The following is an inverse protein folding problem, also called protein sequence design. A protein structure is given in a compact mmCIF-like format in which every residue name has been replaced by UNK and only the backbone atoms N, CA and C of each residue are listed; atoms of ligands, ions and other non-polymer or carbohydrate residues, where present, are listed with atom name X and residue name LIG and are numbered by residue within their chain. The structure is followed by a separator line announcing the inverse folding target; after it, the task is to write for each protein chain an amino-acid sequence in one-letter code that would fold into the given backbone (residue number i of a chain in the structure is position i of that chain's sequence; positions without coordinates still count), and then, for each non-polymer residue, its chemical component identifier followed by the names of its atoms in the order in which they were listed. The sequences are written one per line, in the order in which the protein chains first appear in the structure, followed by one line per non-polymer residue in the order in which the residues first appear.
data_IF_087821322781
#
_entry.id   IF_087821322781
#
_cell.length_a   1.000
_cell.length_b   1.000
_cell.length_c   1.000
_cell.angle_alpha   90.00
_cell.angle_beta   90.00
_cell.angle_gamma   90.00
#
_symmetry.space_group_name_H-M   'P 1'
#
loop_
_entity.id
_entity.type
_entity.pdbx_description
1 polymer ?
#
# COMPACT_ATOMS: atom_id res chain seq x y z
N UNK A 1 -48.42 59.90 -15.85
CA UNK A 1 -46.87 59.44 -16.45
C UNK A 1 -45.81 58.72 -15.38
N UNK A 2 -45.57 57.91 -16.59
CA UNK A 2 -44.27 56.93 -15.86
C UNK A 2 -44.85 55.71 -15.27
N UNK A 3 -44.57 54.88 -16.21
CA UNK A 3 -44.93 53.12 -15.43
C UNK A 3 -43.38 53.03 -15.54
N UNK A 4 -42.90 52.05 -14.42
CA UNK A 4 -41.09 51.41 -14.33
C UNK A 4 -41.38 49.91 -14.45
N UNK A 5 -41.18 49.92 -16.20
CA UNK A 5 -41.02 47.92 -16.38
C UNK A 5 -39.56 48.16 -15.91
N UNK A 6 -39.44 46.78 -14.75
CA UNK A 6 -38.23 46.43 -14.54
C UNK A 6 -37.87 45.33 -15.51
N UNK A 7 -36.37 45.74 -15.87
CA UNK A 7 -35.63 44.74 -16.90
C UNK A 7 -35.07 43.30 -16.17
N UNK A 8 -36.05 42.41 -16.73
CA UNK A 8 -34.99 41.12 -15.96
C UNK A 8 -34.03 40.98 -17.04
N UNK A 9 -32.60 41.18 -16.19
CA UNK A 9 -31.33 41.15 -16.88
C UNK A 9 -30.89 39.38 -16.64
N UNK A 10 -31.12 38.28 -17.97
CA UNK A 10 -30.74 36.91 -17.58
C UNK A 10 -29.38 36.72 -18.10
N UNK A 11 -28.83 36.25 -17.03
CA UNK A 11 -27.36 36.39 -17.43
C UNK A 11 -27.26 34.94 -17.72
N UNK A 12 -26.51 34.92 -19.08
CA UNK A 12 -26.49 33.28 -19.64
C UNK A 12 -24.85 32.69 -18.89
N UNK A 13 -25.02 31.71 -18.54
CA UNK A 13 -23.80 31.14 -17.97
C UNK A 13 -23.45 30.22 -19.48
N UNK A 14 -22.52 30.72 -19.94
CA UNK A 14 -21.68 29.95 -20.96
C UNK A 14 -20.79 29.04 -20.13
N UNK A 15 -21.33 27.55 -20.50
CA UNK A 15 -20.62 26.57 -19.37
C UNK A 15 -19.81 26.06 -20.97
N UNK A 16 -18.20 26.54 -20.77
CA UNK A 16 -17.31 26.12 -21.39
C UNK A 16 -16.86 24.57 -21.15
N UNK A 17 -17.16 23.90 -21.70
CA UNK A 17 -16.72 22.54 -21.54
C UNK A 17 -15.46 22.69 -21.96
N UNK A 18 -14.06 22.45 -21.09
CA UNK A 18 -12.97 22.04 -21.10
C UNK A 18 -12.57 20.28 -21.21
N UNK A 19 -12.52 20.31 -22.35
CA UNK A 19 -12.14 19.08 -22.97
C UNK A 19 -10.79 18.55 -21.97
N UNK A 20 -10.63 17.97 -21.08
CA UNK A 20 -9.40 17.45 -20.26
C UNK A 20 -8.95 16.26 -21.50
N UNK A 21 -7.49 15.80 -22.21
CA UNK A 21 -7.37 15.11 -23.62
C UNK A 21 -7.43 13.52 -21.75
N UNK A 22 -7.76 12.44 -22.30
CA UNK A 22 -7.51 11.27 -21.67
C UNK A 22 -6.47 11.18 -22.31
N UNK A 23 -5.26 11.02 -21.22
CA UNK A 23 -4.19 10.12 -21.27
C UNK A 23 -4.23 8.62 -21.57
N UNK A 24 -4.53 8.76 -22.73
CA UNK A 24 -4.76 6.77 -23.14
C UNK A 24 -3.31 6.73 -23.29
N UNK A 25 -2.39 6.05 -22.02
CA UNK A 25 -1.02 5.39 -22.21
C UNK A 25 -1.39 4.22 -23.50
N UNK A 26 -1.35 4.44 -24.60
CA UNK A 26 -0.91 3.15 -25.13
C UNK A 26 0.43 2.51 -24.84
N UNK A 27 0.73 1.22 -24.47
CA UNK A 27 2.02 0.56 -24.01
C UNK A 27 2.93 0.57 -25.04
N UNK A 28 3.78 1.69 -24.70
CA UNK A 28 4.91 1.83 -25.87
C UNK A 28 6.01 -0.21 -25.67
N UNK A 29 5.75 -0.43 -26.78
CA UNK A 29 6.12 -1.64 -27.10
C UNK A 29 7.82 -0.47 -27.50
N UNK A 30 8.54 -1.28 -26.57
CA UNK A 30 10.06 -0.61 -26.41
C UNK A 30 10.63 -1.88 -27.31
N UNK A 31 10.54 -2.01 -28.82
CA UNK A 31 11.33 -2.92 -29.70
C UNK A 31 12.89 -2.38 -29.67
N UNK A 32 13.69 -2.77 -28.36
CA UNK A 32 15.16 -2.74 -28.91
C UNK A 32 15.87 -3.95 -28.87
N UNK A 33 16.44 -4.53 -29.97
CA UNK A 33 17.76 -5.48 -30.05
C UNK A 33 18.67 -5.34 -29.21
N UNK A 34 19.43 -6.17 -28.67
CA UNK A 34 20.47 -6.66 -27.70
C UNK A 34 20.45 -7.71 -26.93
N UNK A 35 21.22 -8.75 -26.86
CA UNK A 35 21.23 -9.91 -26.84
C UNK A 35 21.17 -10.24 -25.40
N UNK A 36 20.54 -11.00 -24.72
CA UNK A 36 20.92 -11.99 -23.48
C UNK A 36 20.41 -11.85 -21.82
N UNK A 37 19.86 -10.27 -21.80
CA UNK A 37 19.20 -9.82 -20.54
C UNK A 37 17.46 -10.03 -20.37
N UNK A 38 16.52 -9.93 -21.36
CA UNK A 38 15.45 -9.93 -21.28
C UNK A 38 14.63 -11.07 -20.67
N UNK A 39 15.45 -11.92 -20.46
CA UNK A 39 14.54 -13.59 -20.18
C UNK A 39 14.58 -13.19 -18.78
N UNK A 40 15.83 -12.69 -18.04
CA UNK A 40 15.70 -12.59 -16.74
C UNK A 40 15.00 -11.90 -15.77
N UNK A 41 14.37 -10.11 -15.95
CA UNK A 41 13.59 -9.18 -15.63
C UNK A 41 12.31 -10.29 -16.13
N UNK A 42 11.85 -10.78 -16.86
CA UNK A 42 10.34 -11.28 -17.20
C UNK A 42 10.36 -12.30 -15.89
N UNK A 43 11.43 -13.08 -15.65
CA UNK A 43 11.44 -14.25 -14.74
C UNK A 43 11.24 -13.86 -13.25
N UNK A 44 12.14 -12.98 -12.98
CA UNK A 44 12.13 -12.10 -11.71
C UNK A 44 10.35 -11.83 -11.49
N UNK A 45 10.00 -10.76 -12.62
CA UNK A 45 8.73 -10.07 -12.66
C UNK A 45 7.45 -11.73 -12.75
N UNK A 46 7.54 -12.20 -13.45
CA UNK A 46 6.67 -13.01 -13.01
C UNK A 46 6.54 -14.49 -11.59
N UNK A 47 8.03 -14.32 -11.34
CA UNK A 47 8.36 -14.86 -9.55
C UNK A 47 7.54 -14.33 -9.03
N UNK A 48 7.44 -12.76 -8.69
CA UNK A 48 7.08 -11.78 -7.93
C UNK A 48 5.96 -11.88 -8.13
N UNK A 49 4.75 -12.10 -9.13
CA UNK A 49 3.45 -12.29 -8.83
C UNK A 49 2.98 -13.74 -8.36
N UNK A 50 4.03 -14.70 -8.86
CA UNK A 50 3.81 -16.10 -8.26
C UNK A 50 3.75 -15.86 -6.55
N UNK A 51 5.04 -15.31 -5.94
CA UNK A 51 5.20 -14.90 -4.90
C UNK A 51 3.79 -14.31 -3.65
N UNK A 52 3.61 -13.46 -4.07
CA UNK A 52 2.42 -12.44 -3.58
C UNK A 52 1.22 -13.27 -4.21
N UNK A 53 1.11 -13.81 -5.30
CA UNK A 53 -0.64 -14.77 -5.09
C UNK A 53 -0.41 -15.93 -4.20
N UNK A 54 1.15 -16.39 -3.65
CA UNK A 54 1.31 -17.75 -2.73
C UNK A 54 1.16 -16.62 -0.96
N UNK A 55 1.70 -15.59 -1.17
CA UNK A 55 1.52 -15.44 0.08
C UNK A 55 0.25 -14.59 0.37
N UNK A 56 -0.86 -14.08 -0.75
CA UNK A 56 -2.37 -13.96 -0.45
C UNK A 56 -2.80 -15.60 0.10
N UNK A 57 -2.93 -16.40 -0.87
CA UNK A 57 -3.20 -17.93 -0.04
C UNK A 57 -2.66 -18.33 1.02
N UNK A 58 -1.84 -17.97 1.25
CA UNK A 58 -1.24 -18.30 2.82
C UNK A 58 -1.90 -17.35 3.96
N UNK A 59 -1.85 -16.59 3.84
CA UNK A 59 -2.33 -15.09 4.83
C UNK A 59 -0.94 -15.02 5.87
N UNK A 60 -1.42 -14.46 6.57
CA UNK A 60 -0.97 -14.20 7.82
C UNK A 60 -1.40 -14.59 8.95
N UNK A 61 -0.32 -15.82 9.75
CA UNK A 61 -1.33 -16.23 10.87
C UNK A 61 -1.24 -14.98 11.90
N UNK A 62 -1.49 -14.37 12.56
CA UNK A 62 -1.76 -13.26 13.08
C UNK A 62 -1.51 -13.48 14.52
N UNK A 63 -0.53 -13.24 15.27
CA UNK A 63 -0.46 -13.75 17.17
C UNK A 63 -0.18 -12.50 18.16
N UNK A 64 -0.13 -12.36 19.33
CA UNK A 64 0.34 -11.88 19.77
C UNK A 64 1.79 -11.75 19.68
N UNK A 65 2.63 -10.04 19.62
CA UNK A 65 3.95 -10.48 19.41
C UNK A 65 4.78 -11.23 20.15
N UNK A 66 6.04 -11.78 19.55
CA UNK A 66 6.87 -12.04 20.51
C UNK A 66 7.21 -11.10 21.79
N UNK A 67 7.61 -11.54 22.94
CA UNK A 67 8.22 -10.81 24.17
C UNK A 67 8.90 -9.97 23.89
N UNK A 68 10.06 -10.07 23.18
CA UNK A 68 11.47 -9.54 22.87
C UNK A 68 11.73 -8.24 21.74
N UNK A 69 9.99 -8.62 21.13
CA UNK A 69 10.13 -7.31 20.03
C UNK A 69 9.49 -6.12 20.61
N UNK A 70 9.11 -6.38 21.92
CA UNK A 70 9.12 -5.04 22.61
C UNK A 70 7.67 -4.11 22.04
N UNK A 71 6.57 -4.96 21.55
CA UNK A 71 5.50 -4.79 20.83
C UNK A 71 4.12 -4.95 21.51
N UNK A 72 3.38 -4.36 21.76
CA UNK A 72 2.35 -4.72 22.90
C UNK A 72 1.31 -4.61 22.21
N UNK A 73 0.54 -5.71 23.15
CA UNK A 73 -1.20 -5.93 22.65
C UNK A 73 -2.05 -4.20 22.77
N UNK A 74 -2.68 -4.07 21.58
CA UNK A 74 -3.33 -4.97 20.46
C UNK A 74 -2.90 -5.07 19.49
N UNK A 75 -1.20 -4.81 19.67
CA UNK A 75 -0.12 -5.22 18.27
C UNK A 75 -0.26 -6.69 17.89
N UNK A 76 -0.60 -7.15 16.65
CA UNK A 76 -0.32 -8.71 16.15
C UNK A 76 1.12 -8.69 15.33
N UNK A 77 1.95 -9.37 15.16
CA UNK A 77 2.87 -9.95 14.62
C UNK A 77 2.01 -11.42 13.91
N UNK A 78 3.23 -11.24 12.74
CA UNK A 78 2.67 -12.23 11.64
C UNK A 78 3.94 -12.69 11.13
N UNK A 79 4.35 -13.44 9.94
CA UNK A 79 5.17 -13.16 8.74
C UNK A 79 4.53 -13.86 7.47
N UNK A 80 5.68 -12.95 6.28
CA UNK A 80 5.05 -13.00 5.34
C UNK A 80 6.10 -14.13 4.54
N UNK A 81 6.09 -15.15 3.89
CA UNK A 81 7.10 -16.32 3.33
C UNK A 81 7.16 -15.51 1.76
N UNK A 82 8.43 -15.44 1.63
CA UNK A 82 8.47 -14.92 0.12
C UNK A 82 10.09 -15.85 -0.23
N UNK A 83 10.60 -15.86 -1.91
CA UNK A 83 11.61 -16.62 -2.33
C UNK A 83 12.63 -15.61 -1.92
N UNK A 84 14.18 -15.70 -1.77
CA UNK A 84 14.78 -14.93 -1.61
C UNK A 84 15.75 -14.62 -3.01
N UNK A 85 15.33 -15.29 -3.92
CA UNK A 85 15.73 -15.30 -5.57
C UNK A 85 14.24 -15.23 -5.94
N UNK A 86 13.91 -14.30 -6.57
CA UNK A 86 12.56 -14.65 -7.05
C UNK A 86 12.53 -14.96 -8.74
N UNK A 87 13.92 -15.06 -9.76
CA UNK A 87 14.08 -16.07 -11.18
C UNK A 87 13.70 -17.19 -10.46
N UNK A 88 14.15 -17.73 -9.30
CA UNK A 88 13.67 -19.14 -8.90
C UNK A 88 12.52 -19.18 -7.35
N UNK A 89 11.54 -18.59 -8.02
CA UNK A 89 10.31 -19.15 -6.88
C UNK A 89 9.68 -20.02 -6.32
N UNK A 90 10.63 -21.10 -6.48
CA UNK A 90 10.39 -22.47 -5.78
C UNK A 90 11.87 -22.87 -4.88
N UNK A 91 13.08 -21.73 -4.85
CA UNK A 91 13.80 -21.95 -4.26
C UNK A 91 13.79 -21.84 -2.60
N UNK A 92 14.79 -21.18 -2.37
CA UNK A 92 14.93 -21.10 -0.89
C UNK A 92 13.97 -19.77 -0.25
N UNK A 93 13.45 -20.39 0.59
CA UNK A 93 12.54 -19.20 1.18
C UNK A 93 12.84 -18.22 2.17
N UNK A 94 12.49 -17.17 2.36
CA UNK A 94 13.05 -16.34 3.80
C UNK A 94 11.45 -15.64 4.31
N UNK A 95 11.11 -14.92 5.46
CA UNK A 95 10.06 -15.02 6.28
C UNK A 95 10.73 -13.22 6.35
N UNK A 96 9.81 -12.30 5.73
CA UNK A 96 9.47 -11.14 6.14
C UNK A 96 8.75 -11.22 7.78
N UNK A 97 9.19 -10.36 8.37
CA UNK A 97 8.34 -9.68 9.69
C UNK A 97 7.43 -8.93 9.70
N UNK A 98 6.00 -8.92 10.19
CA UNK A 98 4.73 -8.05 10.09
C UNK A 98 4.36 -7.54 11.23
N UNK A 99 4.13 -6.74 11.65
CA UNK A 99 2.99 -6.23 13.03
C UNK A 99 1.74 -5.16 12.52
N UNK A 100 0.69 -5.29 13.11
CA UNK A 100 -0.60 -4.80 12.79
C UNK A 100 -1.36 -4.54 14.11
N UNK A 101 -1.57 -3.22 13.79
CA UNK A 101 -3.22 -2.93 14.55
C UNK A 101 -4.25 -2.25 13.57
N UNK A 102 -5.63 -3.23 13.63
CA UNK A 102 -6.63 -2.96 12.88
C UNK A 102 -7.01 -1.55 12.94
N UNK A 103 -8.09 -1.18 11.90
CA UNK A 103 -8.76 0.33 11.86
C UNK A 103 -9.57 0.34 13.05
N UNK A 104 -9.54 1.73 13.63
CA UNK A 104 -10.36 1.80 14.46
C UNK A 104 -11.63 2.55 14.46
N UNK A 105 -12.36 2.30 13.12
CA UNK A 105 -13.24 2.82 12.39
C UNK A 105 -14.16 1.47 12.41
N UNK A 106 -15.93 1.65 12.12
CA UNK A 106 -16.15 0.54 12.07
C UNK A 106 -16.15 0.09 10.73
N UNK A 107 -16.67 -1.74 10.58
CA UNK A 107 -16.37 -2.55 9.29
C UNK A 107 -16.91 -1.65 7.92
N UNK A 108 -17.70 -0.32 7.78
CA UNK A 108 -18.01 0.30 6.83
C UNK A 108 -17.01 1.51 6.58
N UNK A 109 -16.53 1.92 7.52
CA UNK A 109 -15.57 3.11 7.56
C UNK A 109 -13.58 2.18 7.09
N UNK A 110 -13.68 0.83 7.25
CA UNK A 110 -12.37 0.24 7.03
C UNK A 110 -12.37 0.47 5.38
N UNK A 111 -11.44 0.93 4.82
CA UNK A 111 -11.19 0.87 3.29
C UNK A 111 -9.60 0.45 3.05
N UNK A 112 -8.97 -0.50 4.17
CA UNK A 112 -8.09 -1.74 3.50
C UNK A 112 -6.85 -1.48 4.63
N UNK A 113 -5.68 -1.52 4.34
CA UNK A 113 -4.49 -1.80 4.98
C UNK A 113 -3.53 -0.75 4.56
N UNK A 114 -3.07 0.25 5.20
CA UNK A 114 -1.60 1.29 5.02
C UNK A 114 -0.56 0.79 5.79
N UNK A 115 0.44 0.42 4.46
CA UNK A 115 1.82 -0.22 4.67
C UNK A 115 2.73 0.89 4.73
N UNK A 116 3.68 0.79 5.66
CA UNK A 116 4.74 1.99 6.09
C UNK A 116 5.47 1.53 5.84
N UNK A 117 6.95 1.88 5.24
CA UNK A 117 8.10 1.87 4.64
C UNK A 117 9.07 3.18 4.99
N UNK A 118 9.51 3.13 6.04
CA UNK A 118 9.96 4.82 6.68
C UNK A 118 11.39 5.45 5.43
N UNK A 119 11.84 4.33 4.94
CA UNK A 119 12.86 4.83 4.17
C UNK A 119 14.63 4.10 4.40
N UNK A 120 15.23 4.57 4.45
CA UNK A 120 16.88 4.15 4.50
C UNK A 120 17.06 3.83 3.33
N UNK A 121 18.63 2.62 3.00
CA UNK A 121 17.98 1.32 3.42
C UNK A 121 18.48 0.87 4.76
N UNK A 122 17.83 -0.45 5.55
CA UNK A 122 18.04 -0.58 6.43
C UNK A 122 17.41 -0.20 7.59
N UNK A 123 16.52 0.40 7.61
CA UNK A 123 15.46 1.04 8.23
C UNK A 123 14.31 -0.31 8.88
N UNK A 124 13.53 -0.42 9.83
CA UNK A 124 12.63 -1.15 10.32
C UNK A 124 11.63 -0.67 10.25
N UNK A 125 10.31 -0.99 9.48
CA UNK A 125 9.12 -0.50 9.05
C UNK A 125 7.99 -0.97 10.17
N UNK A 126 8.64 -1.55 11.05
CA UNK A 126 7.94 -2.06 12.48
C UNK A 126 7.60 -0.70 13.36
N UNK A 127 6.62 -1.33 14.77
CA UNK A 127 6.26 -0.13 15.45
C UNK A 127 5.36 1.05 14.82
N UNK A 128 5.06 1.14 13.27
CA UNK A 128 4.29 1.66 12.93
C UNK A 128 2.79 1.84 13.69
N UNK A 129 2.21 0.50 13.30
CA UNK A 129 1.00 0.23 14.83
C UNK A 129 1.08 1.22 15.84
N UNK A 130 1.96 1.40 16.01
CA UNK A 130 2.08 2.15 18.02
C UNK A 130 1.54 3.32 17.67
N UNK A 131 1.60 4.14 16.75
CA UNK A 131 0.78 5.57 16.40
C UNK A 131 -0.93 5.54 16.45
N UNK A 132 -1.31 4.47 16.09
CA UNK A 132 -2.91 4.44 16.41
C UNK A 132 -2.90 3.81 18.01
N UNK A 133 -1.82 3.15 18.74
CA UNK A 133 -2.41 2.60 20.11
C UNK A 133 -2.18 4.06 20.93
N UNK A 134 -0.62 4.44 20.66
CA UNK A 134 -0.61 5.87 21.35
C UNK A 134 -1.28 7.10 21.28
N UNK A 135 -2.66 7.10 19.66
CA UNK A 135 -3.66 8.06 19.73
C UNK A 135 -3.13 8.85 19.19
N UNK A 136 -1.78 8.67 18.32
CA UNK A 136 -1.15 10.10 17.77
C UNK A 136 -2.13 11.05 16.96
N UNK A 137 -2.58 12.08 17.59
CA UNK A 137 -3.62 12.54 16.54
C UNK A 137 -3.72 12.90 15.29
N UNK A 138 -2.12 13.07 14.49
CA UNK A 138 -2.21 13.01 13.06
C UNK A 138 -2.70 12.08 12.29
N UNK A 139 -2.94 10.52 12.86
CA UNK A 139 -2.87 9.24 12.35
C UNK A 139 -4.63 9.49 12.67
N UNK A 140 -5.15 9.87 13.57
CA UNK A 140 -6.72 9.61 13.75
C UNK A 140 -7.40 9.38 12.62
N UNK A 141 -7.48 10.52 11.66
CA UNK A 141 -8.57 10.13 10.83
C UNK A 141 -8.59 8.96 9.64
N UNK A 142 -7.02 8.58 9.37
CA UNK A 142 -6.27 7.48 8.62
C UNK A 142 -6.55 6.04 9.37
N UNK A 143 -6.41 6.07 11.23
CA UNK A 143 -6.18 5.30 11.71
C UNK A 143 -7.77 4.54 11.51
N UNK A 144 -9.35 5.73 11.66
CA UNK A 144 -9.99 4.84 10.90
C UNK A 144 -10.52 4.55 9.91
N UNK A 145 -9.84 4.78 8.74
CA UNK A 145 -10.00 4.00 7.52
C UNK A 145 -9.12 2.40 7.61
N UNK A 146 -7.69 2.85 8.24
CA UNK A 146 -6.85 2.22 7.72
C UNK A 146 -6.49 1.11 8.50
N UNK A 147 -6.31 -0.39 8.48
CA UNK A 147 -5.82 -1.12 9.77
C UNK A 147 -4.04 -0.75 9.14
N UNK A 148 -3.21 -0.66 10.08
CA UNK A 148 -1.88 0.00 9.96
C UNK A 148 -0.89 -1.50 10.49
N UNK A 149 -0.16 -1.32 8.84
CA UNK A 149 0.81 -2.09 8.55
C UNK A 149 2.63 -1.95 8.82
N UNK A 150 3.32 -2.16 10.05
CA UNK A 150 4.63 -2.20 9.69
C UNK A 150 5.16 -3.82 8.97
N UNK A 151 6.26 -3.43 8.41
CA UNK A 151 7.15 -4.65 8.11
C UNK A 151 8.71 -4.55 7.91
N UNK A 152 9.84 -5.26 8.62
CA UNK A 152 11.03 -5.38 8.16
C UNK A 152 11.44 -6.03 6.84
N UNK A 153 12.02 -4.93 5.83
CA UNK A 153 12.44 -5.50 4.50
C UNK A 153 13.59 -7.14 4.74
N UNK A 154 13.60 -7.45 3.52
CA UNK A 154 14.56 -8.52 3.62
C UNK A 154 15.85 -8.33 4.82
N UNK A 155 16.27 -9.12 4.95
CA UNK A 155 17.75 -8.14 5.78
C UNK A 155 17.47 -7.20 7.34
N UNK A 156 16.64 -7.22 7.43
CA UNK A 156 16.37 -5.43 8.36
C UNK A 156 15.80 -6.33 9.62
N UNK A 157 16.29 -6.19 10.87
CA UNK A 157 15.31 -6.31 12.21
C UNK A 157 14.66 -8.00 12.55
N UNK A 158 13.52 -8.03 12.13
CA UNK A 158 13.78 -9.81 12.36
C UNK A 158 13.13 -10.17 11.22
N UNK A 159 13.51 -9.97 10.55
CA UNK A 159 13.70 -10.48 8.69
C UNK A 159 15.12 -11.05 8.34
#
# INVERSE_FOLDING_TARGET
MIGTAGAFAAAALIAGAVSAPVANATPQKSGHGGHGGYGSHDREARGAALAAARAEKKGIDWKDCPADWGLASPIQCGWVTVPLDYAKPNGKQIKLAVDRVGSTGTKGERQGSLVYNPGGPGGSGMRFPTRVTTKNPLYAKTAKAYDYVGFDPRGVGHS
#
